data_IF_056536778998
#
_entry.id   IF_056536778998
#
_cell.length_a   1.000
_cell.length_b   1.000
_cell.length_c   1.000
_cell.angle_alpha   90.00
_cell.angle_beta   90.00
_cell.angle_gamma   90.00
#
_symmetry.space_group_name_H-M   'P 1'
#
loop_
_entity.id
_entity.type
_entity.pdbx_description
1 polymer ?
#
# COMPACT_ATOMS: atom_id res chain seq x y z
N UNK A 1 40.84 7.11 -10.38
CA UNK A 1 39.95 7.35 -9.46
C UNK A 1 38.46 8.29 -9.88
N UNK A 2 37.77 7.69 -10.02
CA UNK A 2 36.10 8.34 -9.86
C UNK A 2 35.41 6.94 -9.79
N UNK A 3 34.64 7.14 -9.27
CA UNK A 3 33.25 6.16 -8.76
C UNK A 3 32.04 6.65 -10.24
N UNK A 4 31.28 5.66 -10.67
CA UNK A 4 30.21 5.39 -10.67
C UNK A 4 29.79 4.26 -10.53
N UNK A 5 29.35 3.71 -9.29
CA UNK A 5 28.74 2.38 -9.08
C UNK A 5 27.16 2.97 -8.99
N UNK A 6 26.18 2.11 -10.73
CA UNK A 6 24.71 2.17 -10.58
C UNK A 6 24.74 1.57 -9.47
N UNK A 7 23.64 2.26 -8.42
CA UNK A 7 23.07 1.82 -7.33
C UNK A 7 21.73 1.10 -8.18
N UNK A 8 21.93 0.23 -8.26
CA UNK A 8 21.30 -1.21 -8.59
C UNK A 8 20.11 -1.18 -7.72
N UNK A 9 19.14 -0.18 -7.45
CA UNK A 9 17.65 -0.64 -6.94
C UNK A 9 17.63 -1.63 -6.53
N UNK A 10 17.97 -2.64 -5.77
CA UNK A 10 17.56 -4.35 -5.99
C UNK A 10 16.52 -4.07 -5.53
N UNK A 11 14.89 -4.07 -6.28
CA UNK A 11 13.72 -4.82 -6.28
C UNK A 11 13.43 -5.46 -5.42
N UNK A 12 13.39 -5.43 -3.91
CA UNK A 12 12.93 -6.28 -3.01
C UNK A 12 11.81 -6.21 -2.38
N UNK A 13 10.56 -6.81 -3.06
CA UNK A 13 9.90 -7.68 -3.14
C UNK A 13 9.01 -8.11 -4.05
N UNK A 14 9.10 -9.33 -5.01
CA UNK A 14 8.64 -10.11 -5.89
C UNK A 14 6.87 -10.74 -5.06
N UNK A 15 7.10 -10.97 -4.10
CA UNK A 15 5.66 -11.56 -3.58
C UNK A 15 4.96 -10.72 -3.53
N UNK A 16 3.23 -11.48 -3.21
CA UNK A 16 2.31 -10.64 -2.92
C UNK A 16 2.57 -10.96 -1.48
N UNK A 17 1.89 -9.58 -0.55
CA UNK A 17 2.04 -10.07 1.07
C UNK A 17 0.47 -8.77 1.89
N UNK A 18 0.22 -9.91 2.94
CA UNK A 18 -1.11 -9.08 2.88
C UNK A 18 -1.27 -7.88 3.81
N UNK A 19 -1.19 -7.17 3.94
CA UNK A 19 -1.75 -5.89 4.65
C UNK A 19 -1.83 -6.69 6.18
N UNK A 20 -2.33 -7.39 6.70
CA UNK A 20 -2.16 -7.73 8.15
C UNK A 20 -0.64 -8.11 8.22
N UNK A 21 0.10 -8.25 7.31
CA UNK A 21 1.93 -8.23 7.59
C UNK A 21 2.33 -7.26 7.20
N UNK A 22 2.11 -6.18 6.85
CA UNK A 22 2.33 -4.56 7.05
C UNK A 22 2.43 -4.29 8.04
N UNK A 23 2.96 -3.28 9.21
CA UNK A 23 2.88 -2.30 9.76
C UNK A 23 3.54 -0.96 9.55
N UNK A 24 2.54 0.05 10.14
CA UNK A 24 3.16 1.17 9.93
C UNK A 24 4.14 1.95 11.17
N UNK A 25 4.86 2.37 10.60
CA UNK A 25 5.95 3.43 11.59
C UNK A 25 6.04 4.72 11.67
N UNK A 26 5.21 5.82 12.01
CA UNK A 26 6.08 7.34 12.54
C UNK A 26 7.70 7.45 12.19
N UNK A 27 7.64 8.48 11.88
CA UNK A 27 9.07 9.05 11.47
C UNK A 27 10.32 8.79 12.24
N UNK A 28 9.70 8.60 14.11
CA UNK A 28 10.81 8.24 14.39
C UNK A 28 10.87 6.57 15.00
N UNK A 29 10.37 5.94 13.69
CA UNK A 29 10.52 4.57 13.86
C UNK A 29 9.25 3.97 14.92
N UNK A 30 8.36 4.27 15.36
CA UNK A 30 7.65 3.37 16.21
C UNK A 30 6.43 2.94 15.55
N UNK A 31 6.08 1.24 15.30
CA UNK A 31 5.27 1.04 14.92
C UNK A 31 4.02 1.65 15.85
N UNK A 32 2.81 1.74 14.87
CA UNK A 32 1.33 2.04 15.34
C UNK A 32 0.41 1.08 15.44
N UNK A 33 0.03 0.86 16.52
CA UNK A 33 -0.88 -0.48 16.93
C UNK A 33 -2.31 0.00 16.02
N UNK A 34 -3.20 1.10 15.72
CA UNK A 34 -4.30 1.39 15.53
C UNK A 34 -4.54 2.52 14.36
N UNK A 35 -3.73 2.38 13.35
CA UNK A 35 -3.25 3.63 12.43
C UNK A 35 -4.82 3.94 11.94
N UNK A 36 -4.81 5.38 11.78
CA UNK A 36 -6.02 5.40 10.86
C UNK A 36 -5.32 6.29 9.40
N UNK A 37 -6.79 6.46 8.30
CA UNK A 37 -6.36 6.50 6.99
C UNK A 37 -5.11 7.90 6.63
N UNK A 38 -5.03 8.65 7.68
CA UNK A 38 -3.80 9.52 7.70
C UNK A 38 -2.57 9.01 7.68
N UNK A 39 -2.33 8.51 8.72
CA UNK A 39 -0.86 7.26 9.07
C UNK A 39 -0.51 7.14 8.16
N UNK A 40 -1.65 6.12 7.10
CA UNK A 40 -1.04 5.98 5.76
C UNK A 40 -0.20 6.26 4.83
N UNK A 41 -0.53 7.84 4.57
CA UNK A 41 -0.01 8.98 4.36
C UNK A 41 1.25 9.25 4.43
N UNK A 42 1.04 9.26 6.02
CA UNK A 42 2.42 10.20 6.49
C UNK A 42 3.49 9.33 7.34
N UNK A 43 2.99 7.87 7.27
CA UNK A 43 4.32 7.02 7.90
C UNK A 43 4.67 6.02 6.76
N UNK A 44 5.82 5.43 7.19
CA UNK A 44 6.38 4.16 6.23
C UNK A 44 6.02 2.70 6.68
N UNK A 45 5.38 2.31 5.71
CA UNK A 45 4.74 0.83 5.94
C UNK A 45 6.22 -0.03 5.75
N UNK A 46 6.38 -1.31 6.55
CA UNK A 46 7.66 -1.78 6.77
C UNK A 46 6.44 -3.38 6.89
N UNK A 47 7.24 -4.27 5.97
CA UNK A 47 6.87 -5.49 6.57
C UNK A 47 7.00 -5.99 7.91
N UNK A 48 6.62 -6.88 8.83
CA UNK A 48 6.88 -7.38 10.49
C UNK A 48 8.07 -7.66 10.38
N UNK A 49 8.96 -7.02 11.66
CA UNK A 49 10.45 -7.41 11.64
C UNK A 49 10.97 -6.65 10.28
N UNK A 50 11.11 -6.45 9.62
CA UNK A 50 11.69 -5.84 8.70
C UNK A 50 12.58 -4.71 9.00
N UNK A 51 13.53 -4.16 8.59
CA UNK A 51 14.26 -2.85 9.32
C UNK A 51 14.20 -1.99 7.79
N UNK A 52 13.98 -2.66 6.81
CA UNK A 52 13.68 -1.88 5.50
C UNK A 52 12.29 -1.48 5.52
N UNK A 53 11.84 -0.22 4.67
CA UNK A 53 10.29 0.25 4.42
C UNK A 53 9.99 -1.13 3.16
N UNK A 54 8.84 -1.33 3.03
CA UNK A 54 8.43 -2.46 2.08
C UNK A 54 8.06 -1.98 0.69
N UNK A 55 9.13 -2.52 -0.40
CA UNK A 55 8.65 -2.01 -1.40
C UNK A 55 7.68 -2.99 -2.23
N UNK A 56 7.10 -3.20 -2.53
CA UNK A 56 5.79 -4.13 -3.06
C UNK A 56 4.12 -4.41 -3.49
N UNK A 57 3.57 -5.52 -3.49
CA UNK A 57 2.13 -5.63 -4.13
C UNK A 57 1.52 -6.05 -2.88
N UNK A 58 0.57 -5.40 -2.18
CA UNK A 58 -0.14 -5.98 -0.69
C UNK A 58 -1.39 -5.85 -1.07
N UNK A 59 -2.26 -6.97 -0.23
CA UNK A 59 -3.95 -6.97 -0.22
C UNK A 59 -4.02 -7.23 1.17
N UNK A 60 -5.11 -6.43 1.45
CA UNK A 60 -5.88 -6.71 2.33
C UNK A 60 -7.05 -7.84 2.29
N UNK A 61 -7.50 -8.96 3.11
CA UNK A 61 -8.35 -9.99 2.78
C UNK A 61 -9.49 -9.98 3.88
N UNK A 62 -10.66 -10.33 3.77
CA UNK A 62 -11.66 -11.00 4.92
C UNK A 62 -11.42 -11.64 5.37
N UNK A 63 -12.40 -12.45 6.27
CA UNK A 63 -12.30 -13.27 6.92
C UNK A 63 -12.31 -14.64 6.49
N UNK A 64 -13.16 -14.41 4.94
CA UNK A 64 -13.26 -15.59 4.11
C UNK A 64 -11.83 -15.70 3.12
N UNK A 65 -11.32 -14.92 3.07
CA UNK A 65 -10.31 -14.71 1.81
C UNK A 65 -10.09 -14.13 1.04
N UNK A 66 -11.51 -13.10 0.70
CA UNK A 66 -11.84 -12.34 -0.73
C UNK A 66 -10.88 -11.19 -0.28
N UNK A 67 -10.64 -10.82 -1.51
CA UNK A 67 -10.03 -9.71 -1.55
C UNK A 67 -10.96 -8.11 -1.43
N UNK A 68 -10.58 -7.54 0.00
CA UNK A 68 -10.83 -5.95 0.18
C UNK A 68 -10.38 -4.81 -0.15
N UNK A 69 -8.93 -4.58 -0.54
CA UNK A 69 -8.37 -4.24 -1.36
C UNK A 69 -6.86 -4.38 -1.50
N UNK A 70 -6.22 -3.63 -2.43
CA UNK A 70 -4.77 -3.78 -2.93
C UNK A 70 -4.56 -2.71 -3.51
N UNK A 71 -2.73 -2.54 -3.34
CA UNK A 71 -2.29 -1.58 -3.84
C UNK A 71 -0.57 -1.86 -3.97
N UNK A 72 0.21 -1.00 -4.35
CA UNK A 72 1.81 -1.15 -4.44
C UNK A 72 2.66 -0.23 -3.50
N UNK A 73 3.02 -0.45 -2.85
CA UNK A 73 4.13 0.72 -2.45
C UNK A 73 5.66 0.78 -2.67
N UNK A 74 6.62 1.52 -2.86
CA UNK A 74 7.74 2.22 -2.96
C UNK A 74 8.38 2.80 -1.51
N UNK A 75 9.32 2.09 -1.13
CA UNK A 75 9.84 2.41 0.09
C UNK A 75 9.52 3.02 1.09
N UNK A 76 7.95 2.16 1.13
CA UNK A 76 7.68 2.15 2.18
C UNK A 76 6.35 3.11 2.24
N UNK A 77 5.84 3.74 0.98
CA UNK A 77 5.00 4.75 0.43
C UNK A 77 4.07 4.41 -0.27
N UNK A 78 2.60 4.13 -0.14
CA UNK A 78 1.69 3.89 -1.27
C UNK A 78 1.91 4.86 -2.49
N UNK A 79 1.83 4.08 -3.54
CA UNK A 79 2.33 4.27 -4.78
C UNK A 79 1.43 3.80 -6.29
N UNK A 80 1.03 4.13 -7.22
CA UNK A 80 0.41 3.54 -8.47
C UNK A 80 -1.01 3.48 -7.87
N UNK A 81 -1.79 2.63 -8.85
CA UNK A 81 -3.14 2.24 -8.43
C UNK A 81 -3.59 1.50 -7.48
N UNK A 82 -4.34 2.14 -6.81
CA UNK A 82 -5.53 1.00 -5.63
C UNK A 82 -6.41 0.96 -5.70
N UNK A 83 -6.94 0.11 -4.92
CA UNK A 83 -8.71 -0.66 -5.75
C UNK A 83 -8.89 -0.90 -3.84
N UNK A 84 -10.45 -0.29 -3.86
CA UNK A 84 -11.01 -0.89 -2.99
C UNK A 84 -12.07 -1.98 -3.15
N UNK A 85 -13.17 -3.30 -2.41
CA UNK A 85 -13.88 -3.77 -2.83
C UNK A 85 -14.80 -3.52 -2.19
N UNK A 86 -16.19 -3.60 -2.25
CA UNK A 86 -17.19 -3.88 -1.54
C UNK A 86 -17.52 -5.23 -1.15
N UNK A 87 -17.97 -5.97 -0.24
CA UNK A 87 -18.33 -7.37 0.16
C UNK A 87 -18.76 -7.94 -0.72
N UNK A 88 -19.32 -7.45 -2.10
CA UNK A 88 -19.80 -8.57 -2.70
C UNK A 88 -18.99 -8.37 -4.35
N UNK A 89 -17.59 -8.43 -3.75
CA UNK A 89 -17.18 -8.15 -4.99
C UNK A 89 -16.63 -7.03 -5.80
N UNK A 90 -17.58 -6.24 -5.95
CA UNK A 90 -17.90 -5.19 -7.12
C UNK A 90 -16.64 -3.70 -6.73
N UNK A 91 -15.90 -3.15 -7.60
CA UNK A 91 -15.17 -2.28 -6.80
C UNK A 91 -15.98 -0.99 -6.43
N UNK A 92 -15.28 -0.56 -5.46
CA UNK A 92 -16.18 0.43 -4.13
C UNK A 92 -15.58 1.56 -4.81
N UNK A 93 -14.04 1.39 -4.86
CA UNK A 93 -13.13 2.82 -4.32
C UNK A 93 -11.93 2.42 -5.65
N UNK A 94 -11.49 3.65 -5.97
CA UNK A 94 -10.19 3.14 -6.96
C UNK A 94 -9.08 4.50 -7.26
N UNK A 95 -8.08 4.62 -6.75
CA UNK A 95 -7.24 6.04 -6.22
C UNK A 95 -5.74 5.73 -7.38
N UNK A 96 -5.31 6.68 -7.86
CA UNK A 96 -3.94 6.99 -8.44
C UNK A 96 -2.90 7.70 -7.28
N UNK A 97 -2.16 7.19 -6.36
CA UNK A 97 -1.47 7.53 -5.50
C UNK A 97 0.31 8.20 -6.62
N UNK A 98 0.73 9.53 -6.30
CA UNK A 98 2.01 9.74 -7.17
C UNK A 98 2.54 10.58 -6.50
N UNK A 99 4.01 10.13 -6.34
CA UNK A 99 4.61 11.28 -5.70
C UNK A 99 4.31 11.42 -3.99
N UNK A 100 3.67 10.40 -3.73
CA UNK A 100 2.58 10.73 -2.64
C UNK A 100 1.44 11.84 -2.54
N UNK A 101 0.69 11.77 -3.62
CA UNK A 101 -0.42 12.92 -3.88
C UNK A 101 -1.00 11.77 -4.71
N UNK A 102 -2.48 12.31 -3.90
CA UNK A 102 -3.67 11.27 -4.71
C UNK A 102 -3.84 12.27 -5.84
N UNK A 103 -3.27 11.86 -6.84
CA UNK A 103 -4.17 12.18 -8.21
C UNK A 103 -5.98 12.28 -8.49
N UNK A 104 -6.26 11.31 -8.60
CA UNK A 104 -7.88 10.84 -8.54
C UNK A 104 -8.17 9.65 -7.47
N UNK A 105 -9.40 10.00 -7.65
CA UNK A 105 -10.60 8.57 -6.93
C UNK A 105 -11.81 8.72 -7.42
N UNK A 106 -11.88 7.20 -7.84
CA UNK A 106 -13.52 7.59 -8.28
C UNK A 106 -13.98 6.15 -7.40
N UNK A 107 -15.38 6.57 -7.24
CA UNK A 107 -16.22 5.79 -6.50
C UNK A 107 -17.28 5.06 -7.05
N UNK A 108 -17.59 4.08 -6.71
CA UNK A 108 -18.58 2.71 -7.09
C UNK A 108 -19.75 2.53 -5.42
N UNK A 109 -20.90 2.63 -6.16
CA UNK A 109 -21.68 1.89 -5.39
C UNK A 109 -21.71 0.65 -5.48
N UNK A 110 -22.35 -0.29 -4.73
CA UNK A 110 -22.50 -1.32 -4.55
C UNK A 110 -23.09 -2.44 -5.76
N UNK A 111 -23.40 -1.95 -6.74
CA UNK A 111 -23.98 -2.28 -8.07
C UNK A 111 -22.86 -2.13 -9.08
N UNK A 112 -22.28 -1.82 -8.75
CA UNK A 112 -20.75 -1.24 -9.82
C UNK A 112 -21.04 -0.13 -10.51
N UNK A 113 -22.09 0.77 -10.25
CA UNK A 113 -22.70 2.16 -10.56
C UNK A 113 -21.10 3.33 -10.16
N UNK A 114 -21.12 3.49 -11.14
CA UNK A 114 -19.37 4.83 -10.89
C UNK A 114 -20.72 6.19 -10.34
N UNK A 115 -20.36 6.62 -9.02
CA UNK A 115 -20.84 7.77 -8.13
C UNK A 115 -19.87 8.85 -7.89
#
# INVERSE_FOLDING_TARGET
MHHQRGSESKVRCLRLVRFADIELRNAIGLALDNPSSIDFFDCLSYFKKEKAPFTGRAQGLDLEGNVMAEGFFVEGRPEGRWTRWHDNGYKREEFLITNGECCYVRHWDESGTSI
#
